data_IF_353608852871
#
_entry.id   IF_353608852871
#
_cell.length_a   1.000
_cell.length_b   1.000
_cell.length_c   1.000
_cell.angle_alpha   90.00
_cell.angle_beta   90.00
_cell.angle_gamma   90.00
#
_symmetry.space_group_name_H-M   'P 1'
#
loop_
_entity.id
_entity.type
_entity.pdbx_description
1 polymer ?
#
# COMPACT_ATOMS: atom_id res chain seq x y z
N UNK A 1 -20.66 -8.23 13.05
CA UNK A 1 -19.89 -7.62 13.79
C UNK A 1 -18.62 -7.73 13.28
N UNK A 2 -17.64 -6.47 12.95
CA UNK A 2 -16.18 -6.92 12.38
C UNK A 2 -15.44 -6.14 13.27
N UNK A 3 -13.90 -6.31 13.92
CA UNK A 3 -13.57 -6.66 14.93
C UNK A 3 -11.98 -5.61 14.48
N UNK A 4 -11.91 -6.54 13.03
CA UNK A 4 -10.19 -6.27 12.18
C UNK A 4 -10.74 -5.90 10.65
N UNK A 5 -10.39 -4.78 10.27
CA UNK A 5 -9.90 -4.69 8.94
C UNK A 5 -8.73 -4.76 8.00
N UNK A 6 -8.63 -5.93 7.71
CA UNK A 6 -7.19 -5.42 6.62
C UNK A 6 -7.51 -4.78 4.92
N UNK A 7 -7.32 -3.57 4.44
CA UNK A 7 -7.36 -3.38 3.51
C UNK A 7 -6.11 -3.12 2.70
N UNK A 8 -5.92 -4.42 2.08
CA UNK A 8 -5.09 -5.29 1.66
C UNK A 8 -5.09 -5.00 0.02
N UNK A 9 -6.26 -4.66 -0.63
CA UNK A 9 -6.93 -4.68 -1.94
C UNK A 9 -5.85 -3.90 -2.88
N UNK A 10 -5.58 -3.46 -3.75
CA UNK A 10 -4.79 -3.19 -4.47
C UNK A 10 -4.36 -3.40 -5.82
N UNK A 11 -4.28 -2.35 -6.49
CA UNK A 11 -3.32 -2.44 -7.91
C UNK A 11 -2.29 -2.03 -8.44
N UNK A 12 -1.41 -1.92 -9.02
CA UNK A 12 0.07 -1.47 -9.50
C UNK A 12 0.46 -0.85 -11.16
N UNK A 13 1.03 0.40 -11.26
CA UNK A 13 0.90 0.76 -12.46
C UNK A 13 2.62 1.10 -12.84
N UNK A 14 3.47 1.31 -13.76
CA UNK A 14 4.12 1.69 -14.22
C UNK A 14 4.34 2.04 -15.54
N UNK A 15 4.28 3.64 -15.35
CA UNK A 15 4.34 4.21 -16.67
C UNK A 15 5.38 5.65 -16.43
N UNK A 16 5.62 6.42 -17.48
CA UNK A 16 6.55 8.08 -17.83
C UNK A 16 4.91 8.75 -17.47
N UNK A 17 5.54 9.45 -16.10
CA UNK A 17 4.26 10.76 -15.74
C UNK A 17 3.57 11.26 -16.96
N UNK A 18 4.82 11.82 -17.99
CA UNK A 18 4.08 12.61 -19.07
C UNK A 18 3.48 11.62 -19.85
N UNK A 19 3.17 10.35 -19.92
CA UNK A 19 2.59 9.53 -20.42
C UNK A 19 1.67 8.98 -20.29
N UNK A 20 1.25 8.93 -18.99
CA UNK A 20 0.15 8.54 -17.77
C UNK A 20 -1.53 9.37 -18.10
N UNK A 21 -2.37 8.33 -18.75
CA UNK A 21 -3.19 8.96 -18.49
C UNK A 21 -4.07 9.23 -16.97
N UNK A 22 -4.98 10.31 -16.96
CA UNK A 22 -5.69 10.58 -16.14
C UNK A 22 -6.77 10.06 -15.48
N UNK A 23 -7.17 8.93 -16.34
CA UNK A 23 -8.51 7.98 -15.84
C UNK A 23 -7.84 6.61 -14.95
N UNK A 24 -6.71 6.50 -15.66
CA UNK A 24 -5.99 5.53 -15.25
C UNK A 24 -4.72 5.74 -13.57
N UNK A 25 -5.13 6.70 -13.49
CA UNK A 25 -4.42 7.10 -12.27
C UNK A 25 -5.88 7.47 -11.07
N UNK A 26 -7.10 8.02 -11.79
CA UNK A 26 -8.42 8.17 -11.31
C UNK A 26 -8.65 6.61 -10.55
N UNK A 27 -9.12 5.54 -11.79
CA UNK A 27 -8.71 4.20 -11.73
C UNK A 27 -8.27 3.89 -10.09
N UNK A 28 -6.72 4.23 -10.35
CA UNK A 28 -5.67 3.47 -9.30
C UNK A 28 -5.97 3.69 -7.53
N UNK A 29 -6.39 5.13 -7.78
CA UNK A 29 -7.10 6.16 -6.41
C UNK A 29 -8.28 5.10 -6.18
N UNK A 30 -8.89 5.19 -6.82
CA UNK A 30 -10.47 4.61 -6.49
C UNK A 30 -9.76 3.61 -5.60
N UNK A 31 -9.69 2.20 -6.22
CA UNK A 31 -8.98 0.92 -6.05
C UNK A 31 -8.27 1.00 -5.04
N UNK A 32 -6.99 2.13 -4.62
CA UNK A 32 -6.24 1.69 -3.67
C UNK A 32 -6.03 2.51 -2.64
N UNK A 33 -6.95 4.07 -2.47
CA UNK A 33 -7.11 4.98 -1.55
C UNK A 33 -8.49 4.54 -1.16
N UNK A 34 -9.38 5.33 -2.15
CA UNK A 34 -10.95 5.72 -1.49
C UNK A 34 -11.89 4.53 -1.35
N UNK A 35 -11.66 3.44 -1.92
CA UNK A 35 -12.35 1.55 -1.36
C UNK A 35 -11.44 1.73 -0.16
N UNK A 36 -10.41 1.35 0.20
CA UNK A 36 -10.09 1.11 1.16
C UNK A 36 -10.81 2.25 2.73
N UNK A 37 -10.53 3.83 2.50
CA UNK A 37 -11.06 4.95 3.07
C UNK A 37 -12.43 4.14 3.44
N UNK A 38 -13.53 4.21 2.31
CA UNK A 38 -14.83 4.46 2.35
C UNK A 38 -15.14 2.69 3.24
N UNK A 39 -14.74 1.92 2.87
CA UNK A 39 -14.58 0.01 3.59
C UNK A 39 -14.39 0.61 5.44
N UNK A 40 -13.28 1.46 5.70
CA UNK A 40 -12.88 1.99 6.65
C UNK A 40 -13.84 2.60 7.45
N UNK A 41 -14.47 3.69 7.07
CA UNK A 41 -16.06 4.60 7.32
C UNK A 41 -17.00 4.00 7.76
N UNK A 42 -17.43 2.93 6.86
CA UNK A 42 -18.45 2.02 7.10
C UNK A 42 -18.45 1.19 8.55
N UNK A 43 -16.97 1.02 8.86
CA UNK A 43 -16.97 -0.30 10.23
C UNK A 43 -16.38 0.28 11.56
N UNK A 44 -16.35 1.58 11.02
CA UNK A 44 -15.63 2.94 12.38
C UNK A 44 -17.03 3.02 13.04
N UNK A 45 -17.91 3.73 12.86
CA UNK A 45 -18.73 3.12 13.97
C UNK A 45 -19.05 2.61 15.10
N UNK A 46 -19.53 0.92 14.67
CA UNK A 46 -19.60 0.18 15.52
C UNK A 46 -18.18 -0.33 15.82
N UNK A 47 -16.88 -0.53 15.54
CA UNK A 47 -15.57 -0.50 16.15
C UNK A 47 -15.62 0.60 17.52
N UNK A 48 -15.95 1.83 17.42
CA UNK A 48 -16.07 2.72 18.31
C UNK A 48 -16.62 2.75 19.57
N UNK A 49 -18.06 1.94 19.10
CA UNK A 49 -19.13 2.16 19.72
C UNK A 49 -18.73 0.95 20.43
N UNK A 50 -18.27 -0.06 19.99
CA UNK A 50 -18.03 -1.47 21.51
C UNK A 50 -16.44 -0.65 21.55
N UNK A 51 -15.84 0.06 21.72
CA UNK A 51 -14.31 0.35 22.24
C UNK A 51 -13.11 -0.21 21.61
N UNK A 52 -13.21 -1.03 20.49
CA UNK A 52 -12.40 -2.29 20.04
C UNK A 52 -12.14 -1.73 18.57
N UNK A 53 -11.56 -2.06 18.40
CA UNK A 53 -10.92 -1.99 16.74
C UNK A 53 -9.68 -2.19 16.25
N UNK A 54 -9.25 -3.15 14.84
CA UNK A 54 -8.09 -2.83 14.47
C UNK A 54 -8.36 -2.55 12.82
N UNK A 55 -7.56 -1.60 12.64
CA UNK A 55 -7.73 -1.36 11.06
C UNK A 55 -6.13 -1.45 10.65
N UNK A 56 -6.12 -2.26 9.59
CA UNK A 56 -4.61 -2.30 8.91
C UNK A 56 -4.49 -2.38 7.50
N UNK A 57 -3.82 -0.91 6.83
CA UNK A 57 -3.73 -0.08 5.38
C UNK A 57 -2.42 -1.34 5.02
N UNK A 58 -2.47 -2.12 3.79
CA UNK A 58 -1.23 -2.62 3.47
C UNK A 58 -0.95 -1.61 2.73
N UNK A 59 0.32 -0.70 2.99
CA UNK A 59 1.09 0.33 2.26
C UNK A 59 1.93 -0.33 1.42
N UNK A 60 3.04 0.08 1.27
CA UNK A 60 4.30 0.06 0.75
C UNK A 60 5.76 0.71 1.00
N UNK A 61 7.05 0.14 1.20
CA UNK A 61 7.74 0.86 1.54
C UNK A 61 8.41 2.03 0.01
N UNK A 62 7.79 1.66 -0.81
CA UNK A 62 7.62 3.02 -1.88
C UNK A 62 6.80 4.17 -1.78
N UNK A 63 6.14 4.04 -0.23
CA UNK A 63 5.66 5.53 0.56
C UNK A 63 6.85 5.93 1.09
N UNK A 64 7.77 5.16 1.24
CA UNK A 64 8.60 6.14 2.14
C UNK A 64 9.88 6.20 1.27
N UNK A 65 10.13 5.41 -0.03
CA UNK A 65 10.99 5.19 -0.64
C UNK A 65 10.74 5.50 -1.98
N UNK A 66 10.40 6.26 -2.80
CA UNK A 66 9.81 6.46 -4.18
C UNK A 66 11.01 6.02 -5.56
N UNK A 67 10.00 5.56 -5.79
CA UNK A 67 10.97 5.13 -7.54
C UNK A 67 10.46 5.62 -8.58
N UNK A 68 11.36 5.50 -9.69
CA UNK A 68 10.89 6.10 -11.13
C UNK A 68 10.15 5.70 -11.59
N UNK A 69 9.39 5.94 -12.33
CA UNK A 69 8.06 5.76 -13.02
C UNK A 69 6.65 4.88 -12.51
N UNK A 70 7.08 5.02 -11.10
CA UNK A 70 5.89 4.57 -10.23
C UNK A 70 5.28 6.18 -9.70
N UNK A 71 4.96 6.84 -9.78
CA UNK A 71 4.62 8.56 -9.54
C UNK A 71 2.79 8.50 -8.94
N UNK A 72 2.05 7.84 -9.69
CA UNK A 72 1.12 6.83 -9.14
C UNK A 72 0.67 5.94 -8.17
N UNK A 73 1.22 4.97 -8.17
CA UNK A 73 1.77 3.99 -7.19
C UNK A 73 2.17 4.71 -6.53
N UNK A 74 3.08 5.29 -5.82
CA UNK A 74 4.07 5.74 -5.05
C UNK A 74 3.05 6.89 -4.08
N UNK A 75 2.28 8.04 -5.04
CA UNK A 75 1.13 8.50 -4.80
C UNK A 75 0.00 8.01 -3.74
N UNK A 76 -0.61 7.11 -3.90
CA UNK A 76 -1.78 5.86 -3.84
C UNK A 76 -1.15 5.30 -2.37
N UNK A 77 0.03 4.97 -2.11
CA UNK A 77 0.93 4.18 -1.54
C UNK A 77 0.72 5.35 -0.06
N UNK A 78 1.68 6.33 -0.32
CA UNK A 78 2.00 7.96 0.44
C UNK A 78 0.55 8.32 1.21
N UNK A 79 -0.88 8.53 0.36
CA UNK A 79 -2.17 8.59 0.85
C UNK A 79 -2.62 7.97 1.77
N UNK A 80 -2.77 6.46 1.61
CA UNK A 80 -3.11 5.50 2.27
C UNK A 80 -2.34 5.57 3.71
N UNK A 81 -1.01 5.86 3.90
CA UNK A 81 -0.24 6.16 5.36
C UNK A 81 -0.46 7.53 6.16
N UNK A 82 -0.94 8.78 4.70
CA UNK A 82 -1.45 9.58 5.52
C UNK A 82 -2.33 9.87 6.05
N UNK A 83 -3.60 8.74 5.75
CA UNK A 83 -4.97 8.63 6.37
C UNK A 83 -4.85 7.96 7.61
N UNK A 84 -4.23 6.51 7.13
CA UNK A 84 -3.97 5.80 8.80
C UNK A 84 -3.34 6.92 9.60
N UNK A 85 -2.27 7.37 9.41
CA UNK A 85 -1.20 8.46 10.58
C UNK A 85 -2.41 9.74 11.36
N UNK A 86 -2.89 10.06 10.53
CA UNK A 86 -3.92 11.46 11.25
C UNK A 86 -4.93 10.75 12.02
N UNK A 87 -5.94 9.62 11.21
CA UNK A 87 -7.02 9.74 11.72
C UNK A 87 -6.54 8.16 12.68
N UNK A 88 -5.70 7.91 12.99
CA UNK A 88 -5.19 6.94 14.30
C UNK A 88 -5.38 7.80 15.84
N UNK A 89 -4.82 9.03 15.14
CA UNK A 89 -5.11 10.24 16.61
C UNK A 89 -6.09 10.50 17.10
N UNK A 90 -6.97 10.26 15.96
CA UNK A 90 -8.98 10.72 16.37
C UNK A 90 -9.31 9.57 16.74
N UNK A 91 -8.87 8.21 16.55
CA UNK A 91 -9.73 7.30 17.00
C UNK A 91 -9.14 6.27 17.99
N UNK A 92 -7.77 6.19 18.38
CA UNK A 92 -6.94 5.40 19.83
C UNK A 92 -7.90 6.27 20.28
N UNK A 93 -8.42 7.05 21.32
CA UNK A 93 -9.01 7.47 22.57
C UNK A 93 -10.32 6.60 22.60
N UNK A 94 -10.89 5.83 21.44
CA UNK A 94 -11.74 5.26 21.52
C UNK A 94 -11.59 3.39 21.26
N UNK A 95 -10.15 3.06 21.79
CA UNK A 95 -9.62 1.85 21.40
C UNK A 95 -9.63 1.42 20.05
N UNK A 96 -9.95 2.18 18.89
CA UNK A 96 -9.90 1.58 17.69
C UNK A 96 -8.22 2.13 16.71
N UNK A 97 -7.46 1.12 16.13
CA UNK A 97 -6.14 1.41 15.92
C UNK A 97 -5.93 1.18 14.48
N UNK A 98 -5.41 2.36 14.03
CA UNK A 98 -5.14 2.50 12.86
C UNK A 98 -3.92 1.90 12.47
N UNK A 99 -3.26 1.50 11.51
CA UNK A 99 -1.72 1.00 11.51
C UNK A 99 -1.44 0.74 10.15
N UNK A 100 -0.25 1.01 9.28
CA UNK A 100 0.24 0.84 8.05
C UNK A 100 1.18 -0.24 7.97
N UNK A 101 1.26 -1.38 7.15
CA UNK A 101 2.37 -2.23 7.37
C UNK A 101 2.97 -1.73 6.19
N UNK A 102 4.25 -1.52 5.63
CA UNK A 102 4.99 -1.30 4.49
C UNK A 102 5.99 -2.41 4.37
N UNK A 103 5.71 -3.62 3.45
CA UNK A 103 5.67 -4.53 2.65
C UNK A 103 7.02 -4.00 1.67
N UNK A 104 8.45 -4.55 1.66
CA UNK A 104 9.17 -4.14 0.45
C UNK A 104 8.57 -5.27 -0.85
N UNK A 105 9.80 -5.72 -1.15
CA UNK A 105 9.59 -6.64 -2.72
C UNK A 105 9.16 -7.68 -2.00
N UNK A 106 7.84 -8.26 -2.84
CA UNK A 106 7.48 -9.36 -2.57
C UNK A 106 6.81 -10.10 -3.19
N UNK A 107 6.85 -11.45 -3.00
CA UNK A 107 7.40 -12.88 -4.01
C UNK A 107 5.83 -13.20 -4.44
N UNK A 108 4.56 -12.22 -4.78
CA UNK A 108 3.19 -11.97 -4.76
C UNK A 108 2.43 -12.26 -6.41
N UNK A 109 3.40 -12.22 -7.54
CA UNK A 109 2.93 -12.17 -8.72
C UNK A 109 2.07 -10.49 -8.97
N UNK A 110 2.16 -9.89 -8.33
CA UNK A 110 1.64 -8.17 -8.47
C UNK A 110 2.63 -7.77 -9.66
N UNK A 111 3.85 -8.21 -9.71
CA UNK A 111 4.25 -7.68 -11.21
C UNK A 111 3.79 -7.62 -12.25
N UNK A 112 3.52 -9.12 -12.42
CA UNK A 112 2.84 -9.74 -13.75
C UNK A 112 1.46 -8.99 -13.83
N UNK A 113 0.80 -9.06 -12.35
CA UNK A 113 -0.45 -8.11 -13.00
C UNK A 113 -0.16 -6.71 -12.84
N UNK A 114 0.61 -5.75 -13.19
CA UNK A 114 0.56 -4.82 -13.04
C UNK A 114 1.05 -4.25 -14.70
N UNK A 115 -0.03 -3.09 -14.66
CA UNK A 115 -0.07 -2.40 -15.92
C UNK A 115 0.94 -1.31 -16.32
N UNK A 116 1.08 -2.16 -17.17
CA UNK A 116 2.81 -1.26 -17.47
C UNK A 116 2.48 -0.66 -19.57
N UNK A 117 2.98 0.57 -19.72
CA UNK A 117 2.82 0.97 -20.96
C UNK A 117 4.04 2.30 -21.29
N UNK A 118 4.49 2.13 -22.47
CA UNK A 118 5.44 2.70 -22.56
C UNK A 118 5.04 3.36 -23.77
N UNK A 119 5.07 4.29 -24.86
CA UNK A 119 4.63 5.04 -25.84
C UNK A 119 5.73 4.07 -26.80
N UNK A 120 5.37 3.99 -28.36
CA UNK A 120 6.33 3.73 -29.16
C UNK A 120 7.31 5.16 -29.44
N UNK A 121 8.42 4.93 -29.61
CA UNK A 121 9.46 6.36 -29.81
C UNK A 121 9.54 7.13 -28.14
N UNK A 122 9.08 6.71 -26.99
CA UNK A 122 8.96 7.64 -25.79
C UNK A 122 10.80 7.71 -25.72
N UNK A 123 11.29 8.64 -25.41
CA UNK A 123 12.32 9.47 -24.75
C UNK A 123 12.50 8.91 -23.60
N UNK A 124 11.82 8.28 -22.76
CA UNK A 124 12.09 7.07 -21.40
C UNK A 124 12.29 6.03 -21.78
N UNK A 125 12.10 5.32 -22.68
CA UNK A 125 12.87 3.59 -23.41
C UNK A 125 13.67 2.75 -22.10
N UNK A 126 14.50 3.76 -22.47
CA UNK A 126 15.93 3.20 -22.37
C UNK A 126 15.76 3.06 -20.55
N UNK A 127 15.84 3.86 -19.89
CA UNK A 127 15.52 4.32 -18.31
C UNK A 127 14.09 3.73 -17.86
N UNK A 128 13.12 3.23 -18.61
CA UNK A 128 12.22 2.61 -18.18
C UNK A 128 12.50 1.15 -18.15
N UNK A 129 13.32 0.66 -19.43
CA UNK A 129 13.90 -0.70 -19.48
C UNK A 129 14.23 -0.92 -18.16
N UNK A 130 15.16 -0.12 -18.04
CA UNK A 130 16.38 -0.68 -16.89
C UNK A 130 15.67 -0.78 -15.26
N UNK A 131 14.85 0.03 -15.36
CA UNK A 131 14.36 0.06 -14.09
C UNK A 131 12.89 -1.43 -13.94
N UNK A 132 12.15 -1.31 -15.49
CA UNK A 132 11.37 -2.33 -15.30
C UNK A 132 12.52 -3.74 -14.68
N UNK A 133 13.67 -3.84 -15.35
CA UNK A 133 14.09 -5.16 -15.03
C UNK A 133 14.85 -5.32 -13.79
N UNK A 134 15.28 -4.21 -13.29
CA UNK A 134 15.69 -4.29 -11.63
C UNK A 134 14.26 -4.65 -10.91
N UNK A 135 13.34 -4.14 -11.30
CA UNK A 135 12.22 -4.39 -10.39
C UNK A 135 12.11 -5.85 -10.12
N UNK A 136 11.83 -6.75 -11.77
CA UNK A 136 11.73 -7.81 -11.66
C UNK A 136 12.19 -8.96 -10.62
N UNK A 137 13.54 -8.41 -11.50
CA UNK A 137 14.72 -8.94 -10.58
C UNK A 137 14.64 -8.59 -9.00
N UNK A 138 14.31 -8.12 -8.54
CA UNK A 138 13.93 -7.93 -7.04
C UNK A 138 12.63 -8.54 -6.74
N UNK A 139 11.57 -8.66 -7.57
CA UNK A 139 10.60 -9.28 -7.26
C UNK A 139 10.74 -11.20 -7.42
N UNK A 140 11.30 -11.19 -8.43
CA UNK A 140 12.26 -12.57 -8.19
C UNK A 140 12.66 -13.42 -6.68
N UNK A 141 13.55 -12.11 -6.17
CA UNK A 141 14.18 -12.58 -5.06
C UNK A 141 13.10 -11.81 -3.89
N UNK A 142 12.07 -11.41 -3.93
CA UNK A 142 10.87 -10.96 -2.78
C UNK A 142 10.88 -11.59 -1.33
N UNK A 143 10.75 -11.05 -0.29
CA UNK A 143 10.13 -12.26 0.52
C UNK A 143 8.86 -12.59 0.22
N UNK A 144 8.72 -13.94 1.05
CA UNK A 144 7.42 -14.43 1.17
C UNK A 144 6.12 -13.59 0.87
N UNK A 145 5.02 -14.09 0.83
CA UNK A 145 3.47 -13.37 1.18
C UNK A 145 3.13 -13.45 3.02
N UNK A 146 3.86 -14.78 3.43
CA UNK A 146 3.46 -14.94 4.73
C UNK A 146 4.11 -14.34 5.69
N UNK A 147 5.52 -14.19 5.21
CA UNK A 147 5.90 -13.14 5.89
C UNK A 147 5.73 -11.51 6.51
N UNK A 148 5.06 -11.12 5.55
CA UNK A 148 3.88 -10.65 5.22
C UNK A 148 2.99 -10.20 6.15
N UNK A 149 2.10 -11.45 5.92
CA UNK A 149 0.96 -12.14 6.85
C UNK A 149 1.20 -12.22 8.21
N UNK A 150 2.49 -12.69 8.71
CA UNK A 150 2.81 -12.56 10.11
C UNK A 150 2.75 -11.22 10.88
N UNK A 151 3.35 -10.40 9.96
CA UNK A 151 3.61 -8.96 10.77
C UNK A 151 2.45 -8.08 10.76
N UNK A 152 1.30 -8.65 9.40
CA UNK A 152 -0.13 -8.29 10.10
C UNK A 152 -0.77 -8.63 11.09
N UNK A 153 -0.37 -10.21 11.18
CA UNK A 153 -1.13 -10.71 12.42
C UNK A 153 -0.63 -10.35 13.67
N UNK A 154 0.90 -9.96 13.69
CA UNK A 154 1.29 -9.14 14.56
C UNK A 154 0.73 -8.01 15.18
N UNK A 155 0.36 -7.38 14.45
CA UNK A 155 -0.04 -5.90 14.13
C UNK A 155 -1.20 -5.95 14.93
N UNK A 156 -2.55 -6.82 14.59
CA UNK A 156 -3.87 -6.94 15.06
C UNK A 156 -3.46 -7.30 16.40
N UNK A 157 -3.02 -8.34 16.89
CA UNK A 157 -2.14 -8.53 18.07
C UNK A 157 -2.08 -7.81 19.28
N UNK A 158 -1.07 -6.74 18.56
CA UNK A 158 -0.45 -5.76 19.79
C UNK A 158 -1.68 -5.36 20.73
N UNK A 159 -1.89 -5.25 21.88
CA UNK A 159 -2.67 -4.53 22.69
C UNK A 159 -2.21 -3.09 21.93
N UNK A 160 -1.14 -2.09 21.80
CA UNK A 160 -1.23 -0.79 21.47
C UNK A 160 0.03 -1.21 20.01
N UNK A 161 -0.44 -1.40 19.01
CA UNK A 161 0.06 -1.42 17.68
C UNK A 161 0.78 -0.12 17.33
N UNK A 162 1.97 -0.53 16.85
CA UNK A 162 2.72 0.53 16.12
C UNK A 162 1.91 1.54 14.97
N UNK A 163 2.19 3.12 15.26
CA UNK A 163 1.43 3.21 13.73
C UNK A 163 2.01 2.83 12.37
N UNK A 164 3.25 2.07 12.57
CA UNK A 164 3.74 1.95 10.87
C UNK A 164 4.49 0.52 11.47
N UNK A 165 4.55 -0.53 10.75
CA UNK A 165 5.56 -1.58 11.13
C UNK A 165 6.18 -2.03 9.40
N UNK A 166 7.20 -1.92 9.08
CA UNK A 166 8.00 -2.26 8.01
C UNK A 166 8.68 -3.70 7.74
N UNK A 167 8.96 -4.42 6.33
CA UNK A 167 9.09 -5.61 6.36
C UNK A 167 10.07 -5.85 4.62
N UNK A 168 11.20 -6.27 4.56
CA UNK A 168 11.92 -6.77 3.86
C UNK A 168 13.35 -6.04 3.60
N UNK A 169 13.67 -6.60 2.48
CA UNK A 169 15.60 -6.23 2.29
C UNK A 169 15.80 -5.15 2.55
N UNK A 170 15.17 -4.18 2.32
CA UNK A 170 15.70 -2.57 2.64
C UNK A 170 14.56 -1.68 3.36
N UNK A 171 13.97 -2.65 4.73
CA UNK A 171 13.37 -2.45 5.59
C UNK A 171 14.06 -1.41 7.01
N UNK A 172 14.03 -0.28 7.22
CA UNK A 172 14.34 0.50 8.48
C UNK A 172 14.70 0.02 9.60
#
# INVERSE_FOLDING_TARGET
>A
TVDVLVNNAGESQMWPLEELPLDAIDRLFQVNVLGAIQLTQLLLPGMRERGNGRVVMVGSMLASFPLAFRSSYVATKCALKGFATAARRELSPFGVWLTTVEPGTIATGIGDRRTRYIADGSPYTADYTTVSKAMQLNEDRGIRAETVAELVVKAIEADKPKPLYAVGNKAP
#
